data_IF_577664862982
#
_entry.id   IF_577664862982
#
_cell.length_a   1.000
_cell.length_b   1.000
_cell.length_c   1.000
_cell.angle_alpha   90.00
_cell.angle_beta   90.00
_cell.angle_gamma   90.00
#
_symmetry.space_group_name_H-M   'P 1'
#
loop_
_entity.id
_entity.type
_entity.pdbx_description
1 polymer ?
#
# COMPACT_ATOMS: atom_id res chain seq x y z
N UNK A 1 28.29 -15.55 -2.52
CA UNK A 1 29.29 -15.86 -1.35
C UNK A 1 28.39 -15.29 0.15
N UNK A 2 27.13 -15.37 0.13
CA UNK A 2 26.31 -14.86 1.02
C UNK A 2 25.34 -15.81 2.10
N UNK A 3 26.11 -16.81 2.57
CA UNK A 3 25.66 -17.65 3.42
C UNK A 3 25.81 -17.51 4.77
N UNK A 4 26.25 -16.46 5.14
CA UNK A 4 27.42 -16.68 6.59
C UNK A 4 26.59 -15.57 7.62
N UNK A 5 25.29 -14.69 7.42
CA UNK A 5 24.95 -14.02 8.05
C UNK A 5 23.50 -14.11 9.07
N UNK A 6 22.92 -15.36 8.80
CA UNK A 6 21.77 -15.99 8.99
C UNK A 6 21.82 -16.20 10.58
N UNK A 7 22.50 -16.90 11.40
CA UNK A 7 22.52 -17.54 12.16
C UNK A 7 22.82 -15.91 13.63
N UNK A 8 23.92 -15.28 13.41
CA UNK A 8 23.93 -14.03 14.02
C UNK A 8 22.66 -12.99 14.23
N UNK A 9 22.40 -13.22 12.43
CA UNK A 9 21.03 -11.91 12.72
C UNK A 9 19.86 -12.85 13.70
N UNK A 10 19.34 -14.09 13.67
CA UNK A 10 18.47 -14.87 13.99
C UNK A 10 19.08 -14.44 15.53
N UNK A 11 20.18 -14.95 15.69
CA UNK A 11 20.07 -14.51 17.40
C UNK A 11 20.16 -13.25 18.14
N UNK A 12 20.22 -12.39 17.27
CA UNK A 12 19.91 -10.98 17.66
C UNK A 12 18.63 -10.59 17.45
N UNK A 13 17.80 -10.96 16.53
CA UNK A 13 16.68 -10.84 16.80
C UNK A 13 15.66 -11.61 18.19
N UNK A 14 16.23 -12.90 18.00
CA UNK A 14 15.81 -13.40 19.13
C UNK A 14 15.94 -12.68 20.62
N UNK A 15 17.34 -12.49 20.60
CA UNK A 15 17.53 -11.61 22.15
C UNK A 15 16.85 -10.29 22.22
N UNK A 16 16.49 -10.38 21.56
CA UNK A 16 15.83 -8.12 21.18
C UNK A 16 13.90 -8.66 20.96
N UNK A 17 13.90 -9.94 21.07
CA UNK A 17 12.40 -10.33 20.75
C UNK A 17 11.19 -9.64 21.42
N UNK A 18 11.50 -9.13 22.82
CA UNK A 18 11.01 -8.59 23.89
C UNK A 18 11.01 -6.87 23.64
N UNK A 19 12.01 -6.46 22.77
CA UNK A 19 12.03 -5.00 22.52
C UNK A 19 11.24 -4.46 20.96
N UNK A 20 10.86 -5.91 20.25
CA UNK A 20 10.00 -5.61 19.44
C UNK A 20 8.60 -4.95 20.18
N UNK A 21 8.85 -3.53 19.52
CA UNK A 21 7.33 -3.04 19.41
C UNK A 21 6.56 -3.90 19.10
N UNK A 22 5.07 -3.59 19.17
CA UNK A 22 3.83 -4.68 18.67
C UNK A 22 3.49 -3.54 17.63
N UNK A 23 3.21 -3.87 16.31
CA UNK A 23 3.03 -2.53 15.62
C UNK A 23 1.66 -3.12 15.62
N UNK A 24 1.24 -1.47 16.45
CA UNK A 24 0.35 -0.73 16.41
C UNK A 24 -0.30 -0.77 15.50
N UNK A 25 -1.16 -1.28 14.15
CA UNK A 25 -1.88 -0.62 13.55
C UNK A 25 -2.66 0.53 13.72
N UNK A 26 -2.79 1.59 13.33
CA UNK A 26 -3.56 2.88 13.81
C UNK A 26 -4.85 2.22 13.27
N UNK A 27 -6.16 2.34 14.06
CA UNK A 27 -7.57 2.23 13.61
C UNK A 27 -7.52 2.80 12.16
N UNK A 28 -8.07 2.14 11.33
CA UNK A 28 -8.66 2.50 10.03
C UNK A 28 -9.29 3.84 9.98
N UNK A 29 -9.22 4.94 10.14
CA UNK A 29 -10.06 6.22 10.52
C UNK A 29 -10.35 6.05 8.81
N UNK A 30 -11.49 5.30 8.56
CA UNK A 30 -12.47 5.20 7.31
C UNK A 30 -12.72 6.80 7.14
N UNK A 31 -11.92 8.06 7.02
CA UNK A 31 -12.45 9.06 6.59
C UNK A 31 -13.36 9.23 5.27
N UNK A 32 -13.83 10.12 5.19
CA UNK A 32 -14.43 10.55 3.47
C UNK A 32 -13.73 10.29 2.79
N UNK A 33 -12.01 10.21 2.64
CA UNK A 33 -11.34 9.92 1.56
C UNK A 33 -10.71 8.73 1.22
N UNK A 34 -11.65 7.72 2.00
CA UNK A 34 -11.47 6.33 1.23
C UNK A 34 -12.69 5.92 0.74
N UNK A 35 -13.44 6.59 0.47
CA UNK A 35 -14.70 6.14 -0.12
C UNK A 35 -14.97 6.36 -1.80
N UNK A 36 -14.43 5.50 -2.53
CA UNK A 36 -14.58 5.03 -4.35
C UNK A 36 -15.76 5.34 -4.88
N UNK A 37 -15.59 5.82 -5.57
CA UNK A 37 -17.07 6.49 -6.75
C UNK A 37 -17.49 5.33 -6.88
N UNK A 38 -18.94 5.16 -6.81
CA UNK A 38 -19.70 4.08 -7.33
C UNK A 38 -19.44 2.54 -6.73
N UNK A 39 -18.66 2.77 -5.87
CA UNK A 39 -18.72 1.56 -4.73
C UNK A 39 -17.29 0.74 -5.00
N UNK A 40 -16.85 -0.40 -4.54
CA UNK A 40 -15.97 -0.92 -4.43
C UNK A 40 -16.48 -2.65 -5.54
N UNK A 41 -15.10 -2.31 -6.61
CA UNK A 41 -15.62 -3.28 -7.84
C UNK A 41 -15.08 -4.86 -7.05
N UNK A 42 -16.09 -5.79 -7.38
CA UNK A 42 -15.82 -7.42 -7.14
C UNK A 42 -14.50 -7.88 -7.31
N UNK A 43 -14.09 -7.66 -8.30
CA UNK A 43 -12.42 -8.03 -9.14
C UNK A 43 -11.59 -7.36 -8.26
N UNK A 44 -11.90 -5.87 -7.81
CA UNK A 44 -10.49 -5.40 -7.54
C UNK A 44 -10.95 -4.34 -6.17
N UNK A 45 -10.80 -5.04 -4.79
CA UNK A 45 -11.32 -4.94 -3.73
C UNK A 45 -10.85 -3.31 -3.77
N UNK A 46 -9.79 -2.59 -3.75
CA UNK A 46 -9.44 -1.31 -4.01
C UNK A 46 -9.96 -0.37 -5.16
N UNK A 47 -10.49 -0.90 -5.92
CA UNK A 47 -10.85 -0.01 -7.15
C UNK A 47 -12.05 0.18 -7.49
N UNK A 48 -12.84 1.25 -7.48
CA UNK A 48 -14.06 1.41 -7.95
C UNK A 48 -15.04 0.79 -9.35
N UNK A 49 -16.06 0.18 -8.70
CA UNK A 49 -17.02 0.24 -10.18
C UNK A 49 -17.20 0.72 -11.33
N UNK A 50 -16.53 1.93 -11.90
CA UNK A 50 -15.92 2.20 -12.87
C UNK A 50 -14.61 1.74 -13.40
N UNK A 51 -14.20 0.95 -13.06
CA UNK A 51 -13.07 0.31 -13.99
C UNK A 51 -13.50 -1.00 -13.90
N UNK A 52 -12.85 -1.71 -15.16
CA UNK A 52 -12.82 -3.20 -15.22
C UNK A 52 -11.59 -3.46 -15.92
N UNK A 53 -11.28 -5.04 -15.55
CA UNK A 53 -9.98 -5.86 -16.05
C UNK A 53 -9.77 -6.06 -17.77
N UNK A 54 -9.16 -5.80 -18.14
CA UNK A 54 -8.88 -6.55 -19.54
C UNK A 54 -7.46 -6.81 -19.25
N UNK A 55 -7.64 -8.31 -20.25
CA UNK A 55 -6.57 -9.01 -20.71
C UNK A 55 -6.13 -9.13 -21.80
N UNK A 56 -4.88 -8.82 -22.19
CA UNK A 56 -4.82 -8.81 -23.58
C UNK A 56 -3.21 -9.60 -24.80
N UNK A 57 -3.09 -10.19 -24.92
CA UNK A 57 -1.77 -10.85 -26.09
C UNK A 57 -1.04 -10.01 -26.17
N UNK A 58 -0.71 -8.56 -26.45
CA UNK A 58 -0.11 -7.67 -26.75
C UNK A 58 0.15 -6.94 -24.87
N UNK A 59 -0.73 -6.59 -24.32
CA UNK A 59 -0.18 -5.68 -23.40
C UNK A 59 -0.24 -6.61 -21.94
N UNK A 60 -0.81 -7.32 -21.62
CA UNK A 60 -0.87 -8.07 -20.65
C UNK A 60 -2.77 -8.06 -19.87
N UNK A 61 -2.26 -7.81 -18.89
CA UNK A 61 -3.44 -7.27 -17.73
C UNK A 61 -3.67 -6.17 -17.51
N UNK A 62 -4.25 -5.01 -17.89
CA UNK A 62 -4.55 -3.71 -17.40
C UNK A 62 -5.72 -3.53 -16.96
N UNK A 63 -6.07 -2.21 -16.80
CA UNK A 63 -7.49 -1.58 -16.11
C UNK A 63 -7.66 -0.86 -16.80
N UNK A 64 -9.20 -1.22 -17.61
CA UNK A 64 -9.69 0.32 -18.23
C UNK A 64 -10.95 0.82 -17.92
N UNK A 65 -11.41 1.62 -18.03
CA UNK A 65 -12.69 2.82 -18.06
C UNK A 65 -14.21 1.68 -18.22
N UNK A 66 -14.50 1.07 -17.50
CA UNK A 66 -16.12 0.26 -17.83
C UNK A 66 -17.10 1.55 -18.18
N UNK A 67 -16.84 2.40 -17.23
CA UNK A 67 -18.15 3.89 -17.30
C UNK A 67 -17.26 5.09 -17.59
N UNK A 68 -18.59 6.00 -17.68
CA UNK A 68 -17.79 7.44 -17.97
C UNK A 68 -17.46 7.97 -16.43
N UNK A 69 -15.96 8.06 -16.45
CA UNK A 69 -14.98 8.85 -15.33
C UNK A 69 -15.13 10.44 -15.32
N UNK A 70 -15.86 10.52 -14.45
CA UNK A 70 -15.70 12.42 -14.40
C UNK A 70 -14.68 13.36 -13.01
N UNK A 71 -14.55 14.65 -13.57
CA UNK A 71 -13.04 14.90 -13.03
C UNK A 71 -13.64 15.12 -11.21
N UNK A 72 -12.55 14.41 -10.60
CA UNK A 72 -12.68 14.44 -9.27
C UNK A 72 -13.29 12.65 -8.56
N UNK A 73 -13.05 12.07 -9.21
CA UNK A 73 -13.87 10.61 -9.01
C UNK A 73 -12.48 10.12 -9.00
N UNK A 74 -12.83 9.10 -7.29
CA UNK A 74 -11.86 8.18 -6.96
C UNK A 74 -11.86 7.00 -7.02
N UNK A 75 -11.00 6.17 -8.14
CA UNK A 75 -10.78 5.27 -9.20
C UNK A 75 -10.24 4.35 -8.27
N UNK A 76 -9.24 4.25 -7.78
CA UNK A 76 -8.74 3.43 -6.86
C UNK A 76 -7.82 4.12 -5.92
N UNK A 77 -8.14 3.26 -4.34
CA UNK A 77 -7.26 3.90 -3.03
C UNK A 77 -6.82 3.39 -2.20
N UNK A 78 -5.53 2.52 -2.49
CA UNK A 78 -4.90 0.98 -2.03
C UNK A 78 -3.49 1.91 -0.67
N UNK A 79 -3.68 1.19 -0.13
CA UNK A 79 -2.39 1.55 1.06
C UNK A 79 -1.11 0.78 0.37
N UNK A 80 0.02 1.66 0.36
CA UNK A 80 1.29 0.89 0.02
C UNK A 80 1.31 -0.31 0.92
N UNK A 81 1.72 -1.20 -0.33
CA UNK A 81 2.17 -2.49 0.48
C UNK A 81 3.74 -2.66 0.87
N UNK A 82 4.82 -1.76 0.69
CA UNK A 82 5.50 -0.83 1.11
C UNK A 82 6.07 0.30 0.99
N UNK A 83 6.64 1.19 1.86
CA UNK A 83 7.00 2.14 1.83
C UNK A 83 8.23 2.75 2.09
N UNK A 84 9.33 3.90 1.70
CA UNK A 84 10.28 4.34 2.53
C UNK A 84 10.58 5.27 2.06
N UNK A 85 11.08 6.37 2.83
CA UNK A 85 11.00 7.54 3.20
C UNK A 85 12.10 7.86 2.12
N UNK A 86 12.43 8.68 1.63
CA UNK A 86 13.81 9.02 0.93
C UNK A 86 14.69 9.84 1.80
N UNK A 87 16.25 9.89 1.82
CA UNK A 87 17.16 10.45 2.71
C UNK A 87 16.77 11.84 2.81
N UNK A 88 16.71 12.65 1.90
CA UNK A 88 16.08 13.88 1.93
C UNK A 88 15.38 14.40 2.35
N UNK A 89 14.49 13.81 3.05
CA UNK A 89 13.46 13.99 3.90
C UNK A 89 13.81 14.05 5.22
N UNK A 90 14.78 13.08 5.87
CA UNK A 90 15.03 12.84 6.75
C UNK A 90 14.53 13.88 7.95
N UNK A 91 14.71 13.99 8.88
CA UNK A 91 14.24 15.14 9.94
C UNK A 91 12.98 16.05 9.58
N UNK A 92 12.67 16.41 8.10
CA UNK A 92 11.38 16.99 7.82
C UNK A 92 10.33 16.32 7.49
N UNK A 93 10.21 14.65 7.68
CA UNK A 93 8.90 14.08 7.25
C UNK A 93 8.73 12.73 8.60
N UNK A 94 7.83 12.78 8.81
CA UNK A 94 7.42 11.29 9.60
C UNK A 94 7.69 9.76 8.43
N UNK A 95 8.65 9.59 9.44
CA UNK A 95 9.17 7.79 8.24
C UNK A 95 7.64 7.03 8.12
N UNK A 96 6.56 6.53 8.95
CA UNK A 96 5.65 6.36 8.78
C UNK A 96 4.43 6.74 7.77
N UNK A 97 4.26 7.79 8.48
CA UNK A 97 2.95 8.71 7.67
C UNK A 97 3.12 9.31 6.69
N UNK A 98 4.06 10.02 6.49
CA UNK A 98 4.70 10.80 5.37
C UNK A 98 4.64 12.37 5.65
N UNK A 99 4.03 12.69 6.57
CA UNK A 99 3.06 14.29 7.40
C UNK A 99 4.63 14.61 7.68
N UNK A 100 4.75 15.67 6.96
CA UNK A 100 5.86 17.12 7.54
C UNK A 100 5.64 17.64 8.85
#
# INVERSE_FOLDING_TARGET
MFARVKKPCEAFLRANEKSLLPVKRPPEEHTAVTRLTGGVNPRLPNASTLLDIEETEKAGMRVIAAKPIEPGDRLVVEEPFAATLLPEFFGTHCQHCFSR
#
